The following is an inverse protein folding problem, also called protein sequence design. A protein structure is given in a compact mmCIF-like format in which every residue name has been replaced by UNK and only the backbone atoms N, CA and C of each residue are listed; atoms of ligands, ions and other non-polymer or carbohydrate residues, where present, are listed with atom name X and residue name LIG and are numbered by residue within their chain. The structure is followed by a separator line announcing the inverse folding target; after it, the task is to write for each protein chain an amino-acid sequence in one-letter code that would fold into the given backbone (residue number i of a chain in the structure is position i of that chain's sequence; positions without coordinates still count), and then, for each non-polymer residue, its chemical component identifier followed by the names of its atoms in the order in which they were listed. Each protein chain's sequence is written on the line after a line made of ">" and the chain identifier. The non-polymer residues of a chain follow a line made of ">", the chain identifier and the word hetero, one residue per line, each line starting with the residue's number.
data_IF_136315359518
#
_entry.id   IF_136315359518
#
_cell.length_a   1.000
_cell.length_b   1.000
_cell.length_c   1.000
_cell.angle_alpha   90.00
_cell.angle_beta   90.00
_cell.angle_gamma   90.00
#
_symmetry.space_group_name_H-M   'P 1'
#
loop_
_entity.id
_entity.type
_entity.pdbx_description
1 polymer ?
#
# COMPACT_ATOMS: atom_id res chain seq x y z
N UNK A 1 -42.77 -55.52 -44.76
CA UNK A 1 -42.47 -55.11 -43.65
C UNK A 1 -42.11 -53.21 -43.51
N UNK A 2 -42.55 -52.55 -43.08
CA UNK A 2 -43.10 -51.30 -42.88
C UNK A 2 -41.83 -50.55 -41.68
N UNK A 3 -40.74 -50.08 -42.09
CA UNK A 3 -40.02 -49.44 -41.37
C UNK A 3 -40.53 -48.18 -41.24
N UNK A 4 -40.45 -48.04 -39.52
CA UNK A 4 -41.16 -46.74 -38.80
C UNK A 4 -39.66 -45.84 -38.29
N UNK A 5 -39.49 -44.90 -39.15
CA UNK A 5 -38.50 -43.99 -38.19
C UNK A 5 -39.09 -42.85 -37.00
N UNK A 6 -39.00 -42.92 -36.10
CA UNK A 6 -38.86 -42.04 -35.00
C UNK A 6 -38.37 -40.85 -35.00
N UNK A 7 -38.35 -39.91 -35.52
CA UNK A 7 -37.62 -38.81 -35.31
C UNK A 7 -37.87 -38.15 -34.00
N UNK A 8 -36.96 -38.18 -33.21
CA UNK A 8 -36.36 -37.59 -31.79
C UNK A 8 -36.15 -36.48 -32.30
N UNK A 9 -36.92 -35.33 -32.48
CA UNK A 9 -35.72 -33.93 -32.22
C UNK A 9 -35.57 -33.66 -31.11
N UNK A 10 -34.42 -33.67 -30.65
CA UNK A 10 -33.80 -32.99 -29.48
C UNK A 10 -33.60 -31.02 -29.90
N UNK A 11 -34.93 -30.67 -29.15
CA UNK A 11 -34.65 -29.20 -28.92
C UNK A 11 -33.17 -28.85 -28.16
N UNK A 12 -32.42 -28.85 -28.48
CA UNK A 12 -30.89 -27.41 -27.95
C UNK A 12 -31.31 -26.73 -27.83
N UNK A 13 -31.72 -26.30 -26.21
CA UNK A 13 -31.90 -25.21 -26.28
C UNK A 13 -30.82 -24.56 -25.90
N UNK A 14 -31.05 -23.31 -27.00
CA UNK A 14 -29.22 -22.66 -26.73
C UNK A 14 -29.42 -21.89 -25.87
N UNK A 15 -29.66 -22.20 -24.92
CA UNK A 15 -28.62 -20.88 -23.46
C UNK A 15 -27.85 -20.59 -24.16
N UNK A 16 -28.01 -19.23 -24.60
CA UNK A 16 -26.53 -18.82 -24.49
C UNK A 16 -26.18 -17.84 -23.14
N UNK A 17 -25.31 -18.84 -22.68
CA UNK A 17 -24.25 -18.58 -21.46
C UNK A 17 -23.25 -17.58 -22.20
N UNK A 18 -23.94 -15.92 -22.57
CA UNK A 18 -22.96 -14.98 -22.24
C UNK A 18 -21.68 -15.27 -20.96
N UNK A 19 -20.50 -15.95 -21.12
CA UNK A 19 -19.84 -15.50 -20.69
C UNK A 19 -19.81 -14.00 -20.75
N UNK A 20 -19.87 -13.25 -19.73
CA UNK A 20 -19.53 -11.81 -19.50
C UNK A 20 -18.16 -11.97 -19.31
N UNK A 21 -17.07 -11.83 -20.57
CA UNK A 21 -15.89 -11.54 -19.98
C UNK A 21 -15.30 -10.69 -19.79
N UNK A 22 -15.31 -10.48 -18.07
CA UNK A 22 -15.22 -9.56 -17.38
C UNK A 22 -13.30 -9.16 -17.57
N UNK A 23 -13.44 -8.38 -18.49
CA UNK A 23 -11.91 -8.27 -18.97
C UNK A 23 -11.06 -7.35 -17.49
N UNK A 24 -10.42 -7.96 -17.42
CA UNK A 24 -9.60 -7.74 -16.07
C UNK A 24 -8.54 -6.16 -16.49
N UNK A 25 -8.35 -5.78 -16.10
CA UNK A 25 -7.92 -4.16 -16.61
C UNK A 25 -6.77 -4.24 -15.67
N UNK A 26 -6.51 -5.07 -14.80
CA UNK A 26 -5.56 -4.98 -13.94
C UNK A 26 -4.98 -4.13 -12.79
N UNK A 27 -6.18 -3.83 -11.92
CA UNK A 27 -5.77 -2.92 -11.10
C UNK A 27 -5.10 -3.12 -9.63
N UNK A 28 -3.96 -2.12 -9.09
CA UNK A 28 -3.41 -2.32 -8.58
C UNK A 28 -4.16 -2.99 -7.11
N UNK A 29 -3.36 -4.00 -6.12
CA UNK A 29 -3.81 -4.64 -5.14
C UNK A 29 -3.92 -3.20 -4.27
N UNK A 30 -5.08 -3.09 -3.09
CA UNK A 30 -5.43 -2.18 -2.31
C UNK A 30 -4.40 -2.42 -1.36
N UNK A 31 -3.69 -1.63 -0.18
CA UNK A 31 -2.80 -1.96 0.86
C UNK A 31 -4.25 -2.08 1.93
N UNK A 32 -3.71 -3.63 2.65
CA UNK A 32 -4.32 -3.72 3.80
C UNK A 32 -3.67 -2.48 5.12
N UNK A 33 -4.68 -1.38 5.07
CA UNK A 33 -4.30 -0.96 5.85
C UNK A 33 -3.96 -0.98 7.50
N UNK A 34 -4.64 -2.13 7.88
CA UNK A 34 -5.23 -2.90 9.48
C UNK A 34 -3.93 -3.79 9.52
N UNK A 35 -3.61 -4.36 8.25
CA UNK A 35 -2.16 -5.51 8.28
C UNK A 35 -0.97 -4.27 8.92
N UNK A 36 -0.54 -3.25 7.83
CA UNK A 36 0.36 -2.40 7.59
C UNK A 36 0.77 -1.41 8.80
N UNK A 37 -0.40 -1.10 9.43
CA UNK A 37 -0.24 -0.35 10.92
C UNK A 37 0.39 -1.35 11.66
N UNK A 38 -0.09 -2.66 11.84
CA UNK A 38 0.42 -3.68 12.91
C UNK A 38 1.82 -4.04 12.15
N UNK A 39 1.74 -4.14 11.43
CA UNK A 39 3.67 -4.39 10.70
C UNK A 39 4.69 -2.74 11.36
N UNK A 40 4.32 -2.05 10.90
CA UNK A 40 4.89 -0.30 11.28
C UNK A 40 4.85 -0.59 12.95
N UNK A 41 4.11 -0.36 13.78
CA UNK A 41 4.04 -0.97 14.98
C UNK A 41 5.20 -1.32 15.50
N UNK A 42 5.37 -3.04 14.65
CA UNK A 42 5.65 -4.10 15.83
C UNK A 42 7.50 -4.04 15.23
N UNK A 43 7.69 -3.17 13.96
CA UNK A 43 9.19 -3.39 13.69
C UNK A 43 9.57 -1.51 14.16
N UNK A 44 8.74 -0.98 14.99
CA UNK A 44 9.49 0.36 15.23
C UNK A 44 9.96 -0.27 16.41
N UNK A 45 11.65 0.49 15.97
CA UNK A 45 12.37 0.14 17.05
C UNK A 45 12.45 0.84 18.43
N UNK A 46 12.99 -0.46 19.59
CA UNK A 46 12.83 -0.04 21.15
C UNK A 46 14.18 -0.15 21.75
N UNK A 47 14.39 1.03 22.83
CA UNK A 47 15.49 1.29 23.65
C UNK A 47 16.16 0.30 23.91
N UNK A 48 17.21 -0.37 23.84
CA UNK A 48 17.57 -1.94 24.14
C UNK A 48 18.82 -1.03 26.00
N UNK A 49 18.32 -1.37 27.06
CA UNK A 49 18.54 -1.20 28.30
C UNK A 49 18.81 -2.11 28.68
N UNK A 50 19.67 -3.33 28.19
CA UNK A 50 20.81 -4.17 28.39
C UNK A 50 22.58 -3.10 28.23
N UNK A 51 22.26 -2.30 27.26
CA UNK A 51 23.57 -1.33 27.16
C UNK A 51 23.79 -0.86 27.98
N UNK A 52 24.95 0.14 27.77
CA UNK A 52 25.45 1.51 28.52
C UNK A 52 24.75 2.41 27.91
N UNK A 53 24.01 3.54 28.68
CA UNK A 53 23.20 4.31 28.26
C UNK A 53 23.64 4.89 26.57
N UNK A 54 24.81 5.44 26.77
CA UNK A 54 25.83 5.72 25.29
C UNK A 54 25.05 4.76 24.32
N UNK A 55 25.94 3.72 24.08
CA UNK A 55 25.83 2.85 23.28
C UNK A 55 23.96 2.88 22.90
N UNK A 56 23.30 2.10 23.93
CA UNK A 56 21.95 2.66 23.83
C UNK A 56 21.60 3.35 23.06
N UNK A 57 21.80 4.76 22.80
CA UNK A 57 21.17 5.50 22.44
C UNK A 57 21.78 5.83 20.86
N UNK A 58 23.05 5.39 21.11
CA UNK A 58 23.49 5.11 19.96
C UNK A 58 23.32 4.43 18.84
N UNK A 59 23.17 2.89 19.41
CA UNK A 59 22.00 1.62 18.60
C UNK A 59 20.82 2.53 18.32
N UNK A 60 20.00 2.57 19.04
CA UNK A 60 18.85 3.45 19.09
C UNK A 60 18.20 3.86 17.84
N UNK A 61 19.34 5.09 17.53
CA UNK A 61 19.42 6.20 16.64
C UNK A 61 19.55 4.98 15.58
N UNK A 62 20.40 4.54 15.17
CA UNK A 62 20.92 3.70 13.73
C UNK A 62 19.62 2.73 13.74
N UNK A 63 18.87 2.19 14.87
CA UNK A 63 17.89 1.42 14.46
C UNK A 63 16.54 2.30 13.96
N UNK A 64 16.30 3.54 13.91
CA UNK A 64 15.47 4.18 13.61
C UNK A 64 15.30 4.82 12.73
N UNK A 65 16.82 4.81 12.07
CA UNK A 65 17.05 5.01 10.31
C UNK A 65 16.99 3.90 9.72
N UNK A 66 17.16 2.60 10.27
CA UNK A 66 17.39 1.43 9.61
C UNK A 66 15.55 1.73 9.41
N UNK A 67 14.73 1.87 10.22
CA UNK A 67 13.39 2.05 9.86
C UNK A 67 12.64 2.59 9.32
N UNK A 68 13.59 4.21 9.45
CA UNK A 68 12.83 4.93 8.35
C UNK A 68 13.20 4.60 6.87
N UNK A 69 14.49 4.05 6.67
CA UNK A 69 14.52 3.40 5.06
C UNK A 69 13.92 2.16 4.72
N UNK A 70 13.86 1.42 5.74
CA UNK A 70 13.36 -0.17 5.36
C UNK A 70 11.78 0.11 4.95
N UNK A 71 10.81 1.03 6.39
CA UNK A 71 9.53 0.59 6.33
C UNK A 71 8.81 1.97 5.88
N UNK A 72 9.35 3.27 6.34
CA UNK A 72 8.66 4.53 5.45
C UNK A 72 8.61 4.40 4.42
N UNK A 73 9.83 4.77 3.39
CA UNK A 73 10.49 5.47 2.40
C UNK A 73 9.96 3.89 1.68
N UNK A 74 9.68 2.78 1.79
CA UNK A 74 9.71 1.41 1.26
C UNK A 74 7.74 1.66 1.43
N UNK A 75 7.30 1.89 1.98
CA UNK A 75 5.70 2.39 2.29
C UNK A 75 5.23 3.16 1.11
N UNK A 76 6.21 4.58 1.42
CA UNK A 76 5.92 5.85 0.05
C UNK A 76 5.97 4.94 -1.28
N UNK A 77 7.16 4.07 -1.43
CA UNK A 77 7.57 3.89 -2.43
C UNK A 77 6.43 2.84 -3.32
N UNK A 78 5.76 1.97 -2.72
CA UNK A 78 4.64 1.48 -2.59
C UNK A 78 3.10 2.13 -3.00
N UNK A 79 3.08 3.44 -2.33
CA UNK A 79 1.86 4.14 -2.25
C UNK A 79 1.99 4.92 -3.82
N UNK A 80 3.08 5.44 -4.45
CA UNK A 80 3.39 5.87 -5.61
C UNK A 80 3.01 4.80 -6.97
N UNK A 81 3.84 3.86 -6.63
CA UNK A 81 3.60 2.33 -7.20
C UNK A 81 2.20 2.43 -7.38
N UNK A 82 1.39 2.61 -7.08
CA UNK A 82 0.25 2.14 -6.86
C UNK A 82 -0.74 3.63 -8.16
N UNK A 83 -0.19 4.77 -7.75
CA UNK A 83 -0.36 5.59 -8.81
C UNK A 83 -0.04 5.32 -10.08
N UNK A 84 0.87 4.75 -10.55
CA UNK A 84 1.77 4.54 -11.62
C UNK A 84 0.99 3.55 -12.67
N UNK A 85 0.75 2.82 -11.30
CA UNK A 85 -0.30 1.24 -12.24
C UNK A 85 -1.79 1.89 -12.88
N UNK A 86 -2.49 2.26 -11.67
CA UNK A 86 -3.41 2.93 -12.17
C UNK A 86 -3.62 3.63 -13.62
N UNK A 87 -2.43 4.71 -13.71
CA UNK A 87 -1.77 5.11 -14.73
C UNK A 87 -2.04 4.62 -16.07
N UNK A 88 -1.88 2.98 -15.98
CA UNK A 88 -1.68 1.94 -16.86
C UNK A 88 -2.97 1.45 -17.14
N UNK A 89 -3.53 1.39 -16.23
CA UNK A 89 -5.29 0.83 -16.19
C UNK A 89 -5.88 1.73 -17.08
N UNK A 90 -6.00 3.35 -16.69
CA UNK A 90 -6.57 4.41 -17.41
C UNK A 90 -6.26 4.25 -18.74
N UNK A 91 -5.39 4.10 -19.56
CA UNK A 91 -4.45 4.03 -20.70
C UNK A 91 -5.39 2.74 -21.29
N UNK A 92 -5.45 1.16 -20.48
CA UNK A 92 -5.87 0.31 -20.83
C UNK A 92 -7.09 0.46 -20.86
N UNK A 93 -8.38 1.03 -20.16
CA UNK A 93 -9.69 1.54 -20.00
C UNK A 93 -10.13 2.08 -21.58
N UNK A 94 -9.47 3.20 -21.53
CA UNK A 94 -9.31 3.97 -22.72
C UNK A 94 -9.45 3.61 -24.16
N UNK A 95 -8.25 2.66 -23.98
CA UNK A 95 -7.91 1.99 -25.39
C UNK A 95 -9.42 0.95 -25.53
N UNK A 96 -9.66 0.07 -24.88
CA UNK A 96 -10.20 -0.81 -24.71
C UNK A 96 -12.36 -0.19 -24.79
N UNK A 97 -12.59 1.08 -24.64
CA UNK A 97 -13.20 1.73 -25.44
C UNK A 97 -13.08 2.27 -26.72
N UNK A 98 -12.17 2.76 -26.77
CA UNK A 98 -12.08 3.16 -28.60
C UNK A 98 -12.35 2.05 -29.20
N UNK A 99 -11.75 0.96 -28.79
CA UNK A 99 -12.18 -0.47 -29.92
C UNK A 99 -13.27 -0.50 -30.06
N UNK A 100 -14.37 -0.12 -28.59
CA UNK A 100 -15.92 -0.57 -28.32
C UNK A 100 -15.93 -1.87 -27.54
N UNK A 101 -15.04 -2.04 -27.04
CA UNK A 101 -15.17 -3.33 -26.60
C UNK A 101 -15.87 -3.05 -24.74
N UNK A 102 -15.90 -1.69 -24.77
CA UNK A 102 -16.67 -1.20 -23.55
C UNK A 102 -17.88 -0.16 -24.12
N UNK A 103 -19.01 -0.31 -22.99
CA UNK A 103 -19.75 0.43 -22.89
C UNK A 103 -19.41 2.06 -22.45
N UNK A 104 -20.74 2.89 -22.85
CA UNK A 104 -20.34 3.82 -22.04
C UNK A 104 -20.29 3.93 -20.38
N UNK A 105 -21.16 3.14 -20.31
CA UNK A 105 -21.45 3.11 -18.70
C UNK A 105 -20.38 2.08 -18.35
N UNK A 106 -20.11 1.20 -18.44
CA UNK A 106 -18.56 0.63 -17.88
C UNK A 106 -17.72 1.12 -18.05
N UNK A 107 -17.01 2.20 -18.79
CA UNK A 107 -16.07 3.36 -18.70
C UNK A 107 -16.32 4.56 -17.76
N UNK A 108 -17.25 4.83 -17.77
CA UNK A 108 -17.54 5.74 -17.01
C UNK A 108 -17.38 5.16 -15.43
N UNK A 109 -18.02 3.96 -15.13
CA UNK A 109 -17.78 3.25 -13.68
C UNK A 109 -16.59 2.92 -13.26
N UNK A 110 -15.54 2.63 -14.49
CA UNK A 110 -14.16 2.26 -14.30
C UNK A 110 -13.03 3.70 -14.35
N UNK A 111 -13.71 4.85 -14.86
CA UNK A 111 -12.89 5.95 -14.81
C UNK A 111 -13.51 6.71 -13.33
N UNK A 112 -14.33 6.35 -12.79
CA UNK A 112 -14.52 6.83 -11.50
C UNK A 112 -14.09 5.68 -10.46
N UNK A 113 -13.84 4.37 -10.56
CA UNK A 113 -12.84 3.84 -9.74
C UNK A 113 -11.32 4.32 -9.91
N UNK A 114 -10.94 4.76 -10.78
CA UNK A 114 -9.94 4.63 -10.81
C UNK A 114 -9.20 6.44 -10.09
N UNK A 115 -10.31 7.16 -10.24
CA UNK A 115 -10.32 8.99 -9.40
C UNK A 115 -10.54 8.33 -8.09
N UNK A 116 -10.98 7.77 -7.77
CA UNK A 116 -11.59 7.31 -6.28
C UNK A 116 -10.00 6.63 -5.58
N UNK A 117 -9.16 5.25 -6.18
CA UNK A 117 -8.14 4.84 -5.87
C UNK A 117 -6.84 5.93 -6.19
N UNK A 118 -6.73 6.98 -7.25
CA UNK A 118 -5.59 7.92 -7.37
C UNK A 118 -6.05 9.42 -6.47
N UNK A 119 -6.90 9.47 -5.92
CA UNK A 119 -7.18 10.39 -4.86
C UNK A 119 -6.85 9.81 -3.52
N UNK A 120 -6.54 8.60 -2.94
CA UNK A 120 -5.92 7.69 -2.31
C UNK A 120 -4.53 7.62 -2.31
N UNK A 121 -3.32 7.43 -3.33
CA UNK A 121 -2.12 7.41 -3.87
C UNK A 121 -1.36 9.08 -4.28
N UNK A 122 -2.05 9.93 -4.98
CA UNK A 122 -1.52 11.16 -5.30
C UNK A 122 -1.33 12.08 -3.86
N UNK A 123 0.25 12.58 -4.11
CA UNK A 123 0.44 13.51 -3.29
C UNK A 123 -0.20 14.47 -2.39
N UNK A 124 -0.87 14.95 -3.94
CA UNK A 124 -1.68 16.73 -3.70
C UNK A 124 -2.81 16.33 -3.15
N UNK A 125 -3.19 14.57 -2.75
CA UNK A 125 -4.29 14.27 -1.98
C UNK A 125 -4.26 14.01 -0.51
N UNK A 126 -3.10 14.10 -0.31
CA UNK A 126 -2.60 13.97 1.42
C UNK A 126 -3.53 14.00 2.58
N UNK A 127 -4.09 14.89 2.70
CA UNK A 127 -4.78 15.53 3.95
C UNK A 127 -6.31 14.30 3.83
N UNK A 128 -6.68 13.63 2.61
CA UNK A 128 -7.65 12.55 2.12
C UNK A 128 -7.11 11.51 2.29
N UNK A 129 -6.21 10.82 1.65
CA UNK A 129 -5.19 9.98 1.49
C UNK A 129 -5.24 8.54 2.98
N UNK A 130 -6.11 7.53 2.75
CA UNK A 130 -6.10 6.98 3.87
C UNK A 130 -4.50 6.55 4.08
N UNK A 131 -3.83 6.18 2.95
CA UNK A 131 -2.39 5.55 2.73
C UNK A 131 -1.53 6.52 3.47
N UNK A 132 -1.43 7.98 2.61
CA UNK A 132 -0.38 9.21 3.63
C UNK A 132 -1.01 9.61 4.91
N UNK A 133 -1.98 9.29 5.49
CA UNK A 133 -2.31 9.06 6.55
C UNK A 133 -1.90 8.25 7.99
N UNK A 134 -1.88 7.08 7.24
CA UNK A 134 -0.49 6.19 7.90
C UNK A 134 0.75 6.58 7.71
N UNK A 135 1.60 6.97 6.47
CA UNK A 135 2.80 6.94 6.45
C UNK A 135 3.10 8.19 7.75
N UNK A 136 2.37 9.48 7.30
CA UNK A 136 2.63 10.58 7.78
C UNK A 136 2.63 10.60 9.26
N UNK A 137 1.31 9.50 10.11
CA UNK A 137 1.55 9.10 11.41
C UNK A 137 2.34 9.23 12.47
N UNK A 138 3.15 7.78 11.11
CA UNK A 138 4.49 7.00 11.69
C UNK A 138 5.55 7.48 11.59
N UNK A 139 5.69 8.40 10.38
CA UNK A 139 6.80 9.46 10.18
C UNK A 139 6.74 10.72 11.11
N UNK A 140 6.32 11.05 11.96
CA UNK A 140 6.01 11.76 13.04
C UNK A 140 6.63 11.17 14.01
N UNK A 141 5.79 9.77 14.70
CA UNK A 141 6.40 9.11 15.04
C UNK A 141 7.96 9.20 15.25
N UNK A 142 8.60 8.56 14.17
CA UNK A 142 9.71 8.55 14.11
C UNK A 142 10.65 10.10 13.83
N UNK A 143 10.15 11.14 13.64
CA UNK A 143 10.68 12.51 13.59
C UNK A 143 11.01 12.72 15.33
N UNK A 144 10.01 12.61 16.52
CA UNK A 144 9.70 12.97 17.34
C UNK A 144 10.81 12.35 18.20
N UNK A 145 10.91 10.51 18.10
CA UNK A 145 12.17 9.96 18.86
C UNK A 145 13.50 9.97 18.15
N UNK A 146 13.57 10.49 16.64
CA UNK A 146 14.97 11.24 16.34
C UNK A 146 15.88 12.15 16.46
N UNK A 147 14.76 12.94 16.89
CA UNK A 147 14.66 14.29 17.76
C UNK A 147 15.13 14.44 19.12
N UNK A 148 14.12 13.03 19.46
CA UNK A 148 14.53 12.87 21.41
C UNK A 148 15.46 12.38 21.79
N UNK A 149 15.85 11.45 20.86
CA UNK A 149 17.28 10.68 21.02
C UNK A 149 18.30 11.70 20.60
N UNK A 150 18.23 12.13 20.22
CA UNK A 150 19.48 13.41 19.65
C UNK A 150 19.72 14.40 21.03
N UNK A 151 18.68 14.90 21.54
CA UNK A 151 18.69 15.88 22.78
C UNK A 151 19.10 14.91 23.72
N UNK A 152 18.78 13.67 23.98
CA UNK A 152 19.58 12.94 25.08
C UNK A 152 20.69 12.57 25.00
N UNK A 153 21.48 12.07 23.55
CA UNK A 153 23.01 11.65 23.22
C UNK A 153 23.68 13.18 23.78
N UNK A 154 23.27 14.19 23.08
CA UNK A 154 23.48 15.70 23.15
C UNK A 154 24.22 15.90 24.39
N UNK A 155 23.17 15.84 25.41
CA UNK A 155 23.01 15.74 26.95
C UNK A 155 23.73 15.04 27.70
N UNK A 156 23.89 13.36 26.68
CA UNK A 156 25.09 12.26 27.32
C UNK A 156 26.35 12.98 26.70
N UNK A 157 26.41 13.39 26.11
CA UNK A 157 28.07 13.77 25.41
C UNK A 157 28.73 15.30 26.51
N UNK A 158 27.51 15.79 26.79
CA UNK A 158 27.59 17.11 27.41
C UNK A 158 27.78 16.93 28.99
N UNK A 159 27.81 15.37 29.42
CA UNK A 159 27.73 15.46 31.02
C UNK A 159 28.16 13.79 31.05
N UNK A 160 28.76 14.24 32.32
CA UNK A 160 29.50 12.85 32.79
C UNK A 160 28.43 11.59 33.04
N UNK A 161 27.32 11.78 33.17
CA UNK A 161 26.53 10.25 33.62
C UNK A 161 26.60 9.34 32.25
N UNK A 162 27.18 9.60 31.37
CA UNK A 162 26.72 8.25 30.27
C UNK A 162 28.44 7.23 30.07
N UNK A 163 29.51 8.26 31.17
CA UNK A 163 30.93 7.04 31.35
C UNK A 163 30.27 6.71 33.05
N UNK A 164 29.24 6.88 33.75
CA UNK A 164 29.77 6.78 35.14
C UNK A 164 28.09 5.78 34.83
N UNK A 165 28.07 4.23 34.75
CA UNK A 165 27.46 3.19 35.59
C UNK A 165 27.97 1.95 34.61
N UNK A 166 29.28 1.71 35.30
CA UNK A 166 29.30 0.38 35.29
C UNK A 166 29.15 0.00 36.65
N UNK A 167 27.92 -0.84 37.04
CA UNK A 167 28.21 -1.60 38.61
C UNK A 167 27.96 -2.93 37.89
#
# INVERSE_FOLDING_TARGET
>A
MRIHICLFLWAFGASSAQAESHVDFGFPQNIDMVTQRALFGEAFPEIDVSFKKLDSLLKYRRDLEIYRATHLEAFNERILAICEELERVERRVAASFAKGDLSRNEKASLDQRIADERANCRAQNKGTSKYYKLYDTFLEIYRTQSSSSKDELDRCYASDPCRLRNF
#
